data_IF_933118912175
#
_entry.id   IF_933118912175
#
_cell.length_a   1.000
_cell.length_b   1.000
_cell.length_c   1.000
_cell.angle_alpha   90.00
_cell.angle_beta   90.00
_cell.angle_gamma   90.00
#
_symmetry.space_group_name_H-M   'P 1'
#
loop_
_entity.id
_entity.type
_entity.pdbx_description
1 polymer ?
#
# COMPACT_ATOMS: atom_id res chain seq x y z
N UNK A 1 -15.46 -0.80 20.58
CA UNK A 1 -14.33 -0.50 21.04
C UNK A 1 -13.43 -0.39 20.12
N UNK A 2 -11.69 0.06 19.88
CA UNK A 2 -10.97 0.42 19.28
C UNK A 2 -10.20 -1.23 19.29
N UNK A 3 -9.47 -1.17 17.92
CA UNK A 3 -8.59 -2.18 17.27
C UNK A 3 -7.28 -2.32 18.16
N UNK A 4 -7.29 -3.23 18.67
CA UNK A 4 -5.42 -3.23 19.60
C UNK A 4 -4.54 -3.93 18.27
N UNK A 5 -3.48 -3.15 17.70
CA UNK A 5 -2.90 -3.39 16.46
C UNK A 5 -1.64 -3.14 17.47
N UNK A 6 -0.75 -3.95 16.87
CA UNK A 6 0.19 -4.91 17.09
C UNK A 6 1.61 -4.28 16.00
N UNK A 7 2.39 -3.71 15.41
CA UNK A 7 3.23 -3.49 14.51
C UNK A 7 4.64 -4.02 14.50
N UNK A 8 5.00 -5.45 13.49
CA UNK A 8 5.92 -5.79 13.42
C UNK A 8 6.64 -5.43 12.31
N UNK A 9 7.78 -4.71 12.65
CA UNK A 9 8.70 -3.98 11.45
C UNK A 9 8.36 -2.47 11.75
N UNK A 10 9.02 -1.36 12.39
CA UNK A 10 9.03 0.31 11.99
C UNK A 10 9.71 0.56 11.09
N UNK A 11 9.49 0.33 10.07
CA UNK A 11 10.31 1.04 8.98
C UNK A 11 9.54 1.46 8.18
N UNK A 12 9.52 2.40 7.01
CA UNK A 12 8.81 3.35 6.07
C UNK A 12 7.56 3.27 6.88
N UNK A 13 6.81 2.39 6.26
CA UNK A 13 5.12 1.99 6.78
C UNK A 13 4.32 1.90 7.85
N UNK A 14 5.39 1.33 8.72
CA UNK A 14 4.82 0.84 9.85
C UNK A 14 4.95 2.03 10.45
N UNK A 15 5.93 3.11 10.80
CA UNK A 15 5.90 4.85 11.33
C UNK A 15 4.65 5.35 10.48
N UNK A 16 4.11 5.11 8.85
CA UNK A 16 3.21 6.17 8.36
C UNK A 16 1.79 5.56 9.06
N UNK A 17 1.85 4.44 9.48
CA UNK A 17 0.90 3.37 9.89
C UNK A 17 0.56 3.75 11.28
N UNK A 18 1.06 3.89 12.10
CA UNK A 18 2.05 4.83 13.40
C UNK A 18 1.10 5.84 13.47
N UNK A 19 1.66 6.83 12.86
CA UNK A 19 1.39 8.25 12.27
C UNK A 19 -0.20 8.35 12.00
N UNK A 20 -0.80 7.56 11.43
CA UNK A 20 -2.50 7.31 10.97
C UNK A 20 -3.19 6.91 12.49
N UNK A 21 -2.19 5.80 13.04
CA UNK A 21 -3.49 5.19 13.91
C UNK A 21 -3.49 5.73 15.66
N UNK A 22 -2.36 6.36 15.69
CA UNK A 22 -2.31 6.80 17.10
C UNK A 22 -3.04 8.22 17.23
N UNK A 23 -3.76 7.76 17.94
CA UNK A 23 -4.73 8.64 18.54
C UNK A 23 -5.98 9.08 17.45
N UNK A 24 -6.28 8.17 16.82
CA UNK A 24 -7.23 8.13 15.69
C UNK A 24 -8.28 7.03 16.32
N UNK A 25 -9.62 7.47 15.54
CA UNK A 25 -10.84 6.95 16.50
C UNK A 25 -10.56 5.59 16.14
N UNK A 26 -10.53 4.54 17.02
CA UNK A 26 -10.99 2.71 16.44
C UNK A 26 -9.80 2.64 16.15
N UNK A 27 -8.54 2.72 16.58
CA UNK A 27 -7.93 1.99 17.08
C UNK A 27 -7.19 2.53 18.14
N UNK A 28 -5.61 1.42 18.59
CA UNK A 28 -5.06 1.46 20.05
C UNK A 28 -4.01 0.41 19.29
N UNK A 29 -2.69 1.13 19.06
CA UNK A 29 -1.10 0.98 18.95
C UNK A 29 -0.77 0.30 20.30
N UNK A 30 -0.68 -0.69 20.99
CA UNK A 30 -0.13 -1.65 21.28
C UNK A 30 0.87 -1.82 22.00
N UNK A 31 1.65 -2.33 20.68
CA UNK A 31 2.74 -2.58 20.86
C UNK A 31 3.71 -2.40 19.30
N UNK A 32 5.47 -2.41 19.52
CA UNK A 32 5.64 -2.67 18.39
C UNK A 32 6.93 -3.42 18.55
N UNK A 33 7.04 -3.96 17.75
CA UNK A 33 8.52 -4.94 17.23
C UNK A 33 10.03 -4.93 16.35
N UNK A 34 10.79 -4.66 16.53
CA UNK A 34 12.00 -4.12 15.77
C UNK A 34 13.10 -4.49 16.03
N UNK A 35 13.76 -4.72 15.46
CA UNK A 35 15.52 -4.74 15.74
C UNK A 35 16.52 -4.28 16.31
N UNK A 36 16.00 -2.98 15.80
CA UNK A 36 16.70 -1.54 15.84
C UNK A 36 16.26 -0.50 17.48
N UNK A 37 17.40 0.22 17.88
CA UNK A 37 17.13 0.36 18.96
C UNK A 37 16.08 1.57 19.07
N UNK A 38 15.23 1.75 20.70
CA UNK A 38 14.16 3.15 20.65
C UNK A 38 14.68 4.42 20.23
N UNK A 39 15.84 4.65 20.09
CA UNK A 39 16.14 6.24 20.31
C UNK A 39 16.36 6.33 18.65
N UNK A 40 16.77 5.45 17.79
CA UNK A 40 16.63 5.59 16.54
C UNK A 40 15.49 5.68 16.18
N UNK A 41 14.54 4.68 16.22
CA UNK A 41 13.21 4.39 15.67
C UNK A 41 12.26 5.32 16.69
N UNK A 42 12.27 6.24 17.44
CA UNK A 42 11.91 7.59 17.84
C UNK A 42 12.04 8.76 17.38
N UNK A 43 13.61 9.02 17.04
CA UNK A 43 14.32 9.64 16.15
C UNK A 43 13.61 9.87 14.31
N UNK A 44 13.60 8.83 14.10
CA UNK A 44 12.41 8.36 12.69
C UNK A 44 11.26 8.39 12.75
N UNK A 45 10.69 8.25 13.60
CA UNK A 45 9.83 8.65 13.63
C UNK A 45 8.82 9.93 13.82
N UNK A 46 9.94 10.99 14.13
CA UNK A 46 9.71 12.24 14.68
C UNK A 46 10.12 13.23 13.48
N UNK A 47 10.96 12.53 12.84
CA UNK A 47 11.51 13.20 11.39
C UNK A 47 11.60 12.58 10.26
N UNK A 48 10.92 12.69 8.53
CA UNK A 48 10.78 12.10 8.10
C UNK A 48 10.95 12.61 6.64
N UNK A 49 11.67 12.15 5.73
CA UNK A 49 12.31 13.24 4.51
C UNK A 49 11.98 13.75 3.29
N UNK A 50 10.58 12.71 3.54
CA UNK A 50 9.13 12.34 2.01
C UNK A 50 7.95 12.95 2.79
N UNK A 51 8.09 12.47 4.07
CA UNK A 51 6.52 12.78 4.68
C UNK A 51 6.83 13.92 5.45
N UNK A 52 7.60 14.29 5.81
CA UNK A 52 7.46 15.39 6.99
C UNK A 52 7.77 15.47 8.14
N UNK A 53 7.94 16.50 9.03
CA UNK A 53 7.83 16.08 10.40
C UNK A 53 6.64 15.79 10.80
N UNK A 54 6.63 15.00 12.11
CA UNK A 54 5.27 14.47 12.65
C UNK A 54 4.66 15.08 13.53
N UNK A 55 3.37 15.42 13.04
CA UNK A 55 2.26 16.12 13.57
C UNK A 55 2.84 16.41 15.50
N UNK A 56 3.24 15.30 16.04
CA UNK A 56 3.47 14.91 17.78
C UNK A 56 4.93 14.89 17.81
N UNK A 57 5.76 15.25 16.97
CA UNK A 57 7.34 15.26 17.23
C UNK A 57 7.62 15.49 18.53
N UNK A 58 7.21 16.32 18.82
CA UNK A 58 7.87 17.71 20.35
C UNK A 58 7.05 16.38 21.53
N UNK A 59 6.38 15.61 21.51
CA UNK A 59 5.80 14.77 22.45
C UNK A 59 6.36 13.57 22.07
N UNK A 60 7.17 12.95 21.43
CA UNK A 60 7.80 11.27 21.14
C UNK A 60 9.03 11.72 22.42
N UNK A 61 9.05 10.94 22.75
CA UNK A 61 10.49 10.44 23.99
C UNK A 61 11.02 8.80 23.70
N UNK A 62 11.77 8.80 23.62
CA UNK A 62 12.44 7.13 23.71
C UNK A 62 12.92 7.00 25.33
N UNK A 63 12.09 5.96 25.37
CA UNK A 63 12.39 5.25 27.02
C UNK A 63 13.74 4.02 26.51
N UNK A 64 13.85 3.14 27.41
CA UNK A 64 15.12 1.98 27.34
C UNK A 64 14.50 0.75 27.04
N UNK A 65 13.09 0.39 25.97
CA UNK A 65 12.49 -0.53 25.44
C UNK A 65 11.05 0.04 25.01
N UNK A 66 11.26 1.50 24.80
CA UNK A 66 9.68 1.74 24.90
C UNK A 66 9.93 3.27 23.50
N UNK A 67 8.70 3.48 23.10
CA UNK A 67 8.54 4.94 22.53
C UNK A 67 7.52 5.60 23.53
N UNK A 68 7.23 6.65 23.79
CA UNK A 68 6.20 6.98 24.66
C UNK A 68 5.75 8.71 23.66
N UNK A 69 4.25 8.53 23.21
CA UNK A 69 4.05 9.53 22.44
C UNK A 69 3.09 10.27 22.86
N UNK A 70 2.94 11.58 23.13
CA UNK A 70 1.83 12.14 23.84
C UNK A 70 1.24 11.77 25.31
N UNK A 71 2.21 11.21 26.31
CA UNK A 71 2.13 10.75 27.43
C UNK A 71 1.75 9.25 27.52
N UNK A 72 1.19 8.71 26.11
CA UNK A 72 1.16 7.75 26.14
C UNK A 72 2.44 6.50 25.67
N UNK A 73 2.84 5.58 26.61
CA UNK A 73 3.87 4.59 26.64
C UNK A 73 3.47 3.73 25.65
N UNK A 74 4.57 3.20 24.88
CA UNK A 74 4.50 1.97 23.70
C UNK A 74 5.16 1.00 24.01
N UNK A 75 5.52 -0.30 24.13
CA UNK A 75 6.66 -1.11 24.43
C UNK A 75 7.02 -1.41 23.01
N UNK A 76 8.75 -1.63 22.86
CA UNK A 76 8.88 -2.16 21.68
C UNK A 76 9.64 -3.32 21.92
N UNK A 77 9.60 -4.24 21.63
CA UNK A 77 10.34 -5.82 21.65
C UNK A 77 11.11 -5.74 20.34
N UNK A 78 12.00 -6.33 20.50
CA UNK A 78 13.68 -6.67 19.43
C UNK A 78 13.55 -8.12 19.64
N UNK A 79 12.60 -8.99 18.78
CA UNK A 79 12.18 -10.10 18.61
C UNK A 79 12.42 -10.26 17.05
N UNK A 80 13.23 -11.15 16.76
CA UNK A 80 13.34 -11.50 15.47
C UNK A 80 12.68 -12.57 14.89
N UNK A 81 12.43 -13.75 16.18
CA UNK A 81 11.23 -15.02 15.99
C UNK A 81 9.77 -14.09 16.48
N UNK A 82 8.94 -14.10 15.26
CA UNK A 82 7.70 -14.05 15.58
C UNK A 82 6.75 -14.38 16.77
N UNK A 83 6.82 -15.94 16.47
CA UNK A 83 6.35 -16.99 17.73
C UNK A 83 6.68 -16.45 19.01
N UNK A 84 7.83 -16.10 19.60
CA UNK A 84 8.14 -15.76 21.04
C UNK A 84 7.77 -14.06 20.88
N UNK A 85 6.27 -13.38 20.14
CA UNK A 85 6.52 -12.40 20.97
C UNK A 85 4.94 -12.27 21.78
N UNK A 86 4.90 -11.44 22.93
CA UNK A 86 3.42 -12.01 23.79
C UNK A 86 2.43 -11.25 23.52
N UNK A 87 1.96 -11.60 21.59
CA UNK A 87 1.16 -11.12 21.22
C UNK A 87 -0.74 -11.57 22.02
N UNK A 88 -0.37 -12.57 22.23
CA UNK A 88 -1.62 -12.97 23.09
C UNK A 88 -2.17 -12.79 24.77
N UNK A 89 -0.80 -12.24 25.07
CA UNK A 89 -0.78 -11.65 26.58
C UNK A 89 -1.41 -10.65 26.84
N UNK A 90 -0.68 -9.45 25.78
CA UNK A 90 -1.48 -8.04 25.51
C UNK A 90 -2.56 -8.42 25.00
N UNK A 91 -3.00 -9.04 24.19
CA UNK A 91 -4.97 -9.10 23.56
C UNK A 91 -4.68 -8.21 22.31
N UNK A 92 -3.80 -8.87 21.33
CA UNK A 92 -3.81 -8.37 19.74
C UNK A 92 -4.80 -8.86 19.29
N UNK A 93 -5.15 -7.52 18.45
CA UNK A 93 -6.66 -7.63 17.66
C UNK A 93 -5.78 -8.33 16.42
N UNK A 94 -4.88 -7.33 15.91
CA UNK A 94 -4.31 -6.91 14.79
C UNK A 94 -2.80 -7.30 14.56
N UNK A 95 -2.16 -8.16 13.83
CA UNK A 95 -1.01 -7.62 13.72
C UNK A 95 -0.83 -7.27 11.94
N UNK A 96 -0.06 -5.93 12.18
CA UNK A 96 0.31 -5.56 10.99
C UNK A 96 1.67 -5.50 10.91
N UNK A 97 1.98 -6.66 10.19
CA UNK A 97 3.29 -6.86 9.28
C UNK A 97 3.87 -6.35 8.08
N UNK A 98 4.89 -5.65 8.98
CA UNK A 98 5.87 -4.51 7.59
C UNK A 98 7.57 -4.81 7.94
N UNK A 99 8.02 -6.12 7.95
CA UNK A 99 9.34 -6.42 7.88
C UNK A 99 10.05 -6.80 6.93
N UNK A 100 8.62 -6.93 5.89
CA UNK A 100 9.54 -7.67 4.89
C UNK A 100 9.96 -9.53 4.68
N UNK A 101 9.66 -10.03 6.09
CA UNK A 101 10.24 -11.01 6.35
C UNK A 101 8.74 -12.17 6.14
N UNK A 102 7.94 -11.94 6.59
CA UNK A 102 6.86 -13.05 7.20
C UNK A 102 6.06 -12.40 5.63
N UNK A 103 6.41 -12.75 4.53
CA UNK A 103 5.36 -12.35 3.22
C UNK A 103 4.49 -13.85 2.82
N UNK A 104 4.39 -14.14 3.51
CA UNK A 104 3.25 -15.41 3.41
C UNK A 104 2.36 -16.14 4.09
N UNK A 105 1.44 -16.80 3.85
CA UNK A 105 0.56 -17.52 4.76
C UNK A 105 0.94 -18.43 6.22
N UNK A 106 1.99 -19.17 5.54
CA UNK A 106 3.01 -20.10 6.14
C UNK A 106 3.65 -19.34 7.25
N UNK A 107 4.26 -18.20 6.67
CA UNK A 107 5.89 -17.69 7.57
C UNK A 107 4.46 -16.64 8.74
N UNK A 108 3.47 -15.75 7.90
CA UNK A 108 2.72 -15.26 9.64
C UNK A 108 1.68 -15.57 10.26
N UNK A 109 1.73 -17.17 10.25
CA UNK A 109 1.47 -17.98 10.95
C UNK A 109 1.70 -17.95 12.43
N UNK A 110 3.29 -17.56 12.58
CA UNK A 110 3.79 -17.28 13.52
C UNK A 110 2.93 -16.35 14.86
N UNK A 111 2.53 -15.12 14.29
CA UNK A 111 1.86 -14.14 14.33
C UNK A 111 0.88 -15.03 15.20
N UNK A 112 0.09 -15.64 14.58
CA UNK A 112 -1.26 -16.68 15.12
C UNK A 112 -0.95 -17.30 16.37
N UNK A 113 0.40 -17.79 15.86
CA UNK A 113 0.74 -19.15 17.06
C UNK A 113 1.18 -18.33 18.00
N UNK A 114 1.73 -16.85 18.24
CA UNK A 114 2.05 -16.18 19.26
C UNK A 114 0.39 -15.58 20.05
N UNK A 115 -0.50 -15.50 19.52
CA UNK A 115 -1.61 -15.40 20.48
C UNK A 115 -2.53 -14.05 19.53
N UNK A 116 -1.82 -13.58 18.70
CA UNK A 116 -2.79 -12.69 17.67
C UNK A 116 -3.69 -13.36 16.88
N UNK A 117 -5.24 -12.56 16.98
CA UNK A 117 -6.28 -12.81 16.00
C UNK A 117 -6.55 -12.58 14.87
N UNK A 118 -5.66 -11.84 14.17
CA UNK A 118 -5.56 -11.57 12.78
C UNK A 118 -4.23 -10.75 12.34
N UNK A 119 -3.73 -11.05 11.30
CA UNK A 119 -2.54 -10.57 10.34
C UNK A 119 -2.93 -10.26 8.97
N UNK A 120 -2.25 -8.68 9.08
CA UNK A 120 -2.45 -7.89 7.84
C UNK A 120 -1.07 -8.02 7.27
N UNK A 121 -0.83 -8.45 5.88
CA UNK A 121 0.77 -8.17 5.53
C UNK A 121 1.17 -7.05 4.96
N UNK A 122 1.95 -5.98 4.51
CA UNK A 122 2.13 -5.02 3.87
C UNK A 122 2.65 -5.25 2.93
N UNK A 123 2.23 -6.31 1.92
CA UNK A 123 2.84 -7.12 0.73
C UNK A 123 2.16 -8.03 0.12
N UNK A 124 2.68 -8.02 -1.45
CA UNK A 124 1.76 -9.06 -1.70
C UNK A 124 2.23 -10.53 -1.18
N UNK A 125 1.69 -11.53 -1.06
CA UNK A 125 1.62 -12.92 -0.06
C UNK A 125 1.92 -13.89 -0.59
N UNK A 126 1.19 -14.19 -1.65
CA UNK A 126 1.16 -15.30 -2.63
C UNK A 126 -0.54 -15.30 -3.22
N UNK A 127 -1.05 -16.48 -3.24
CA UNK A 127 -1.98 -16.69 -4.14
C UNK A 127 -3.26 -17.67 -2.84
N UNK A 128 -2.06 -18.24 -2.13
CA UNK A 128 -3.02 -18.95 -0.40
C UNK A 128 -4.01 -18.66 0.53
N UNK A 129 -3.80 -16.81 0.49
CA UNK A 129 -4.69 -15.99 1.49
C UNK A 129 -5.04 -15.01 0.35
N UNK A 130 -6.25 -14.38 0.67
CA UNK A 130 -7.06 -13.09 0.40
C UNK A 130 -6.19 -12.01 0.64
N UNK A 131 -5.78 -11.68 -0.87
CA UNK A 131 -5.49 -10.15 -1.21
C UNK A 131 -6.51 -9.41 -1.42
N UNK A 132 -6.47 -7.93 -0.74
CA UNK A 132 -7.26 -6.98 -0.70
C UNK A 132 -6.67 -6.00 -1.15
N UNK A 133 -7.53 -4.87 -1.80
CA UNK A 133 -7.31 -3.19 -2.20
C UNK A 133 -8.97 -2.90 -1.42
N UNK A 134 -8.90 -2.08 -0.69
CA UNK A 134 -9.94 -1.34 0.16
C UNK A 134 -10.52 -0.63 -0.86
N UNK A 135 -11.86 -0.43 -0.74
CA UNK A 135 -13.02 -0.10 -1.59
C UNK A 135 -12.75 -0.86 -3.10
N UNK A 136 -12.51 -2.24 -3.24
CA UNK A 136 -12.10 -2.74 -4.28
C UNK A 136 -12.82 -4.06 -4.19
N UNK A 137 -12.33 -4.74 -3.19
CA UNK A 137 -12.85 -6.28 -3.07
C UNK A 137 -12.75 -6.53 -1.71
N UNK A 138 -12.53 -5.69 -0.34
CA UNK A 138 -12.65 -6.31 0.91
C UNK A 138 -14.02 -7.17 1.30
N UNK A 139 -15.17 -6.91 0.87
CA UNK A 139 -16.22 -7.90 0.80
C UNK A 139 -15.88 -9.32 0.80
N UNK A 140 -14.75 -9.56 0.27
CA UNK A 140 -14.88 -10.94 0.07
C UNK A 140 -14.05 -11.78 1.55
N UNK A 141 -13.68 -11.10 2.05
CA UNK A 141 -13.40 -11.32 3.67
C UNK A 141 -14.48 -11.85 4.63
N UNK A 142 -14.07 -12.80 5.05
CA UNK A 142 -15.09 -13.41 6.11
C UNK A 142 -14.62 -13.62 7.86
N UNK A 143 -15.54 -13.67 8.54
CA UNK A 143 -14.49 -13.96 10.22
C UNK A 143 -13.78 -14.96 10.20
N UNK A 144 -13.64 -16.01 9.30
CA UNK A 144 -12.94 -17.57 9.95
C UNK A 144 -11.44 -16.60 8.93
N UNK A 145 -11.45 -15.72 7.93
CA UNK A 145 -10.03 -15.28 7.26
C UNK A 145 -9.16 -14.82 8.79
N UNK A 146 -8.07 -15.17 9.04
CA UNK A 146 -6.96 -14.48 9.94
C UNK A 146 -5.90 -14.37 9.67
N UNK A 147 -4.95 -14.51 8.41
CA UNK A 147 -4.15 -13.95 7.46
C UNK A 147 -4.54 -13.25 6.00
N UNK A 148 -4.26 -12.12 5.85
CA UNK A 148 -4.27 -11.68 4.60
C UNK A 148 -3.54 -10.67 4.03
N UNK A 149 -3.44 -10.24 2.72
CA UNK A 149 -2.38 -9.14 2.14
C UNK A 149 -3.15 -7.96 1.95
N UNK A 150 -2.42 -7.14 1.87
CA UNK A 150 -2.97 -6.12 1.89
C UNK A 150 -2.58 -5.06 0.06
N UNK A 151 -1.84 -6.05 -0.45
CA UNK A 151 -1.34 -6.14 -1.80
C UNK A 151 -0.04 -5.22 -1.78
N UNK A 152 0.36 -4.52 -2.76
CA UNK A 152 0.91 -3.84 -3.00
C UNK A 152 0.31 -2.16 -3.37
N UNK A 153 1.66 -1.24 -3.49
CA UNK A 153 1.14 0.05 -3.26
C UNK A 153 0.66 0.40 -4.78
N UNK A 154 0.76 0.07 -5.96
CA UNK A 154 0.87 0.35 -7.28
C UNK A 154 -0.48 -0.94 -7.67
N UNK A 155 -1.10 -1.88 -7.21
CA UNK A 155 -2.08 -2.43 -6.85
C UNK A 155 -2.92 -1.77 -6.54
N UNK A 156 -2.79 -1.36 -5.36
CA UNK A 156 -3.92 -0.47 -4.75
C UNK A 156 -3.95 1.21 -5.63
N UNK A 157 -3.27 1.49 -5.94
CA UNK A 157 -3.21 2.27 -7.10
C UNK A 157 -4.68 1.49 -8.56
N UNK A 158 -3.62 1.05 -9.14
CA UNK A 158 -4.03 0.61 -10.31
C UNK A 158 -5.58 0.16 -10.11
N UNK A 159 -6.17 -0.77 -9.28
CA UNK A 159 -7.28 -1.81 -8.71
C UNK A 159 -8.56 -0.63 -8.91
N UNK A 160 -9.02 0.29 -8.24
CA UNK A 160 -10.09 1.05 -8.31
C UNK A 160 -10.50 1.87 -9.78
N UNK A 161 -8.87 2.27 -10.30
CA UNK A 161 -9.12 2.72 -11.27
C UNK A 161 -9.52 1.95 -12.80
N UNK A 162 -8.85 0.94 -12.45
CA UNK A 162 -8.90 -0.57 -13.57
C UNK A 162 -10.82 -0.90 -13.37
N UNK A 163 -11.29 -0.73 -12.42
CA UNK A 163 -12.36 -1.55 -11.95
C UNK A 163 -13.18 -0.75 -12.65
N UNK A 164 -13.26 0.67 -11.86
CA UNK A 164 -14.35 2.20 -12.76
C UNK A 164 -14.52 1.45 -13.97
N UNK A 165 -12.85 1.43 -14.58
CA UNK A 165 -13.00 1.45 -16.23
C UNK A 165 -14.01 -0.01 -16.65
N UNK A 166 -13.57 -1.11 -16.49
CA UNK A 166 -14.10 -2.29 -16.34
C UNK A 166 -15.32 -2.33 -16.23
N UNK A 167 -16.04 -1.90 -15.25
CA UNK A 167 -17.63 -1.46 -15.25
C UNK A 167 -17.95 -0.38 -15.95
N UNK A 168 -17.84 0.20 -16.67
CA UNK A 168 -18.15 1.31 -17.72
C UNK A 168 -18.00 0.28 -19.27
N UNK A 169 -17.12 -0.05 -19.36
CA UNK A 169 -16.85 -0.79 -20.74
C UNK A 169 -15.91 -1.95 -20.47
N UNK A 170 -15.60 -3.12 -20.43
CA UNK A 170 -15.21 -4.19 -20.47
C UNK A 170 -13.61 -4.25 -20.82
N UNK A 171 -12.87 -4.56 -20.21
CA UNK A 171 -11.41 -4.75 -20.73
C UNK A 171 -10.88 -6.00 -21.34
N UNK A 172 -10.33 -5.71 -22.57
CA UNK A 172 -9.70 -6.98 -23.12
C UNK A 172 -8.52 -7.35 -23.40
N UNK A 173 -7.77 -6.08 -22.99
CA UNK A 173 -6.14 -6.53 -23.00
C UNK A 173 -5.65 -4.95 -22.09
N UNK A 174 -4.54 -5.04 -21.66
CA UNK A 174 -4.06 -3.79 -21.35
C UNK A 174 -2.62 -3.96 -20.71
N UNK A 175 -1.89 -2.63 -20.93
CA UNK A 175 -0.26 -2.41 -20.74
C UNK A 175 -0.59 -1.44 -19.53
N UNK A 176 -0.18 -1.87 -17.89
CA UNK A 176 0.14 -1.02 -16.82
C UNK A 176 1.39 -0.96 -16.98
N UNK A 177 1.60 0.74 -17.09
CA UNK A 177 3.21 1.19 -16.52
C UNK A 177 2.87 2.22 -15.22
N UNK A 178 4.02 1.74 -14.43
CA UNK A 178 4.22 2.91 -13.13
C UNK A 178 5.77 3.69 -13.14
N UNK A 179 5.45 4.59 -13.28
CA UNK A 179 6.14 5.85 -13.00
C UNK A 179 6.46 5.64 -11.47
N UNK A 180 7.54 5.22 -11.03
CA UNK A 180 7.44 4.96 -9.01
C UNK A 180 8.51 5.92 -8.83
N UNK A 181 8.02 6.38 -7.75
CA UNK A 181 9.61 7.06 -6.75
C UNK A 181 10.30 5.47 -6.45
N UNK A 182 11.75 6.03 -6.28
CA UNK A 182 12.68 4.99 -5.48
C UNK A 182 12.10 4.48 -4.30
N UNK A 183 12.71 3.49 -3.80
CA UNK A 183 11.92 3.08 -2.45
C UNK A 183 13.46 2.31 -1.44
N UNK A 184 13.30 2.17 -0.67
CA UNK A 184 14.73 1.67 -0.10
C UNK A 184 15.26 -0.07 -0.14
N UNK A 185 15.00 -0.38 -1.02
CA UNK A 185 15.40 -1.43 -1.56
C UNK A 185 16.16 -1.59 -2.81
N UNK A 186 16.08 -0.15 -3.26
CA UNK A 186 17.49 0.33 -4.12
C UNK A 186 18.68 0.60 -3.23
N UNK A 187 19.93 0.65 -3.92
CA UNK A 187 21.01 1.48 -3.96
C UNK A 187 21.24 2.74 -3.86
N UNK A 188 21.22 3.68 -2.50
CA UNK A 188 21.76 5.03 -2.90
C UNK A 188 22.87 5.33 -3.65
N UNK A 189 24.55 4.30 -3.84
CA UNK A 189 24.93 4.78 -4.78
C UNK A 189 25.36 3.17 -5.24
N UNK A 190 26.00 2.53 -6.06
CA UNK A 190 26.36 1.51 -6.74
C UNK A 190 26.63 0.22 -6.08
N UNK A 191 26.20 -0.32 -6.07
CA UNK A 191 26.65 -1.48 -4.98
C UNK A 191 25.91 -2.64 -5.17
N UNK A 192 26.70 -4.07 -4.40
CA UNK A 192 25.26 -5.67 -4.68
C UNK A 192 24.49 -4.85 -4.20
N UNK A 193 23.56 -5.47 -5.08
CA UNK A 193 21.93 -5.56 -4.74
C UNK A 193 21.60 -7.26 -4.27
N UNK A 194 21.07 -7.10 -2.91
CA UNK A 194 20.58 -8.24 -1.66
C UNK A 194 20.11 -9.62 -2.71
N UNK A 195 19.14 -9.16 -3.50
CA UNK A 195 18.54 -10.01 -4.45
C UNK A 195 19.59 -10.58 -5.98
N UNK A 196 20.52 -9.71 -6.13
CA UNK A 196 20.88 -9.56 -7.31
C UNK A 196 20.36 -9.08 -8.51
N UNK A 197 19.59 -8.37 -8.51
CA UNK A 197 18.95 -7.32 -9.30
C UNK A 197 20.10 -6.37 -9.95
N UNK A 198 20.40 -6.68 -10.71
CA UNK A 198 21.46 -5.33 -11.20
C UNK A 198 21.17 -3.89 -11.64
N UNK A 199 19.89 -4.04 -12.10
CA UNK A 199 19.74 -2.48 -12.41
C UNK A 199 19.04 -1.66 -10.83
N UNK A 200 18.60 -2.86 -10.23
CA UNK A 200 18.15 -2.08 -8.52
C UNK A 200 20.01 -1.77 -7.93
N UNK A 201 20.81 -2.32 -8.26
CA UNK A 201 22.12 -2.25 -7.69
C UNK A 201 22.69 -0.68 -7.96
N UNK A 202 22.30 0.06 -9.38
CA UNK A 202 22.71 1.34 -9.37
C UNK A 202 22.12 2.56 -8.46
N UNK A 203 22.58 3.53 -8.25
CA UNK A 203 22.22 4.59 -7.29
C UNK A 203 20.50 4.97 -7.93
N UNK A 204 19.53 5.07 -7.29
CA UNK A 204 18.47 5.66 -7.15
C UNK A 204 18.45 6.75 -7.80
N UNK A 205 18.70 7.85 -7.20
CA UNK A 205 18.57 9.16 -7.06
C UNK A 205 19.44 10.00 -8.17
N UNK A 206 19.79 9.13 -9.54
CA UNK A 206 20.29 9.82 -10.43
C UNK A 206 19.86 9.10 -12.13
N UNK A 207 19.20 7.70 -11.54
CA UNK A 207 18.72 6.93 -12.63
C UNK A 207 17.68 6.73 -13.07
N UNK A 208 16.93 6.85 -14.43
CA UNK A 208 15.97 5.92 -14.46
C UNK A 208 16.35 4.53 -14.10
N UNK A 209 15.01 3.69 -13.04
CA UNK A 209 15.89 2.44 -13.58
C UNK A 209 14.45 1.53 -13.68
N UNK A 210 14.48 0.82 -14.87
CA UNK A 210 13.79 -0.10 -15.98
C UNK A 210 13.17 -1.36 -14.40
N UNK A 211 12.36 -1.79 -14.00
CA UNK A 211 11.58 -3.00 -12.78
C UNK A 211 10.71 -3.44 -13.70
N UNK A 212 10.49 -4.90 -13.44
CA UNK A 212 9.36 -5.72 -12.90
C UNK A 212 8.18 -5.08 -12.64
N UNK A 213 7.34 -5.46 -12.63
CA UNK A 213 6.11 -5.09 -11.48
C UNK A 213 5.23 -6.29 -11.68
N UNK A 214 4.80 -6.77 -10.16
CA UNK A 214 3.66 -7.71 -9.94
C UNK A 214 2.28 -6.97 -9.80
N UNK A 215 1.94 -6.24 -9.95
CA UNK A 215 1.21 -5.27 -10.13
C UNK A 215 -0.18 -5.66 -10.72
N UNK A 216 0.08 -5.85 -12.21
CA UNK A 216 -0.60 -6.47 -13.30
C UNK A 216 -1.09 -8.19 -13.06
N UNK A 217 -0.50 -8.65 -12.15
CA UNK A 217 -0.33 -10.17 -12.33
C UNK A 217 -1.38 -10.01 -11.04
N UNK A 218 -1.32 -9.10 -9.69
CA UNK A 218 -2.25 -9.22 -8.55
C UNK A 218 -3.25 -8.48 -9.19
N UNK A 219 -3.36 -8.17 -9.79
CA UNK A 219 -5.25 -7.56 -10.32
C UNK A 219 -6.18 -8.73 -10.61
N UNK A 220 -5.58 -10.00 -11.22
CA UNK A 220 -6.65 -10.79 -11.13
C UNK A 220 -7.13 -11.47 -9.80
N UNK A 221 -6.13 -11.42 -8.85
CA UNK A 221 -6.65 -11.78 -7.22
C UNK A 221 -7.24 -10.36 -6.59
N UNK A 222 -7.93 -9.73 -7.20
CA UNK A 222 -8.68 -8.32 -6.36
C UNK A 222 -9.58 -8.59 -7.73
N UNK A 223 -9.62 -8.59 -8.71
CA UNK A 223 -10.48 -8.36 -10.16
C UNK A 223 -10.75 -9.57 -11.11
N UNK A 224 -11.13 -10.51 -10.37
CA UNK A 224 -11.51 -11.75 -10.91
C UNK A 224 -11.30 -11.94 -12.81
N UNK A 225 -12.28 -10.67 -12.68
CA UNK A 225 -12.41 -10.46 -14.41
C UNK A 225 -11.57 -9.88 -15.29
N UNK A 226 -9.88 -9.38 -14.54
CA UNK A 226 -9.25 -8.89 -15.41
C UNK A 226 -7.77 -9.66 -15.42
N UNK A 227 -8.46 -11.18 -14.80
CA UNK A 227 -7.14 -12.05 -14.56
C UNK A 227 -6.41 -12.48 -16.20
N UNK A 228 -5.31 -12.13 -16.32
CA UNK A 228 -4.52 -12.71 -17.50
C UNK A 228 -4.56 -11.38 -18.26
N UNK A 229 -5.51 -10.57 -18.09
CA UNK A 229 -5.73 -9.49 -19.48
C UNK A 229 -4.84 -8.58 -19.38
N UNK A 230 -3.98 -8.08 -18.21
CA UNK A 230 -3.31 -6.87 -17.95
C UNK A 230 -2.04 -7.66 -17.66
N UNK A 231 -0.73 -6.86 -18.62
CA UNK A 231 0.52 -7.12 -18.51
C UNK A 231 1.18 -5.46 -18.12
N UNK A 232 2.42 -5.45 -17.45
CA UNK A 232 3.35 -4.37 -17.01
C UNK A 232 4.34 -4.22 -16.34
N UNK A 233 5.07 -2.91 -16.38
CA UNK A 233 6.15 -2.82 -16.13
C UNK A 233 6.71 -1.21 -15.16
N UNK A 234 7.86 -1.41 -14.99
CA UNK A 234 7.64 -0.15 -13.75
C UNK A 234 9.04 0.66 -14.59
N UNK A 235 8.88 1.92 -14.48
CA UNK A 235 10.03 2.65 -14.18
C UNK A 235 10.21 3.65 -12.74
N UNK A 236 11.44 3.19 -12.07
CA UNK A 236 11.89 3.90 -11.01
C UNK A 236 12.73 5.48 -11.34
N UNK A 237 12.27 6.29 -10.80
CA UNK A 237 12.65 7.71 -11.09
C UNK A 237 13.03 8.32 -9.75
N UNK A 238 14.13 9.47 -10.13
CA UNK A 238 14.71 9.71 -8.65
C UNK A 238 13.81 11.24 -7.70
N UNK A 239 12.89 10.61 -7.82
CA UNK A 239 12.10 11.22 -6.55
C UNK A 239 11.81 10.71 -5.36
N UNK A 240 11.76 11.03 -3.93
CA UNK A 240 11.84 10.13 -2.67
C UNK A 240 10.38 9.49 -2.56
N UNK A 241 9.28 10.03 -3.15
CA UNK A 241 7.82 9.55 -3.02
C UNK A 241 6.94 10.39 -4.05
N UNK A 242 5.69 9.49 -3.97
CA UNK A 242 4.92 10.33 -5.02
C UNK A 242 5.01 9.67 -6.55
N UNK A 243 3.92 8.77 -6.88
CA UNK A 243 4.33 8.19 -7.93
C UNK A 243 2.76 7.72 -8.91
N UNK A 244 2.77 7.18 -10.12
CA UNK A 244 1.83 7.47 -11.34
C UNK A 244 1.32 5.89 -11.47
N UNK A 245 0.31 5.61 -12.15
CA UNK A 245 0.12 4.18 -12.84
C UNK A 245 -0.82 4.80 -14.17
N UNK A 246 -0.38 4.30 -15.12
CA UNK A 246 -0.78 4.38 -16.58
C UNK A 246 -1.14 3.37 -16.99
N UNK A 247 -2.64 3.32 -17.13
CA UNK A 247 -2.97 2.15 -17.63
C UNK A 247 -3.39 2.24 -19.13
N UNK A 248 -2.95 2.13 -20.38
CA UNK A 248 -3.16 2.42 -21.85
C UNK A 248 -3.99 0.51 -21.72
N UNK A 249 -5.16 0.70 -22.45
CA UNK A 249 -6.27 -0.54 -22.70
C UNK A 249 -7.31 -0.34 -23.62
N UNK A 250 -7.38 -1.34 -24.11
CA UNK A 250 -8.58 -1.95 -25.35
C UNK A 250 -9.62 -2.23 -24.71
N UNK A 251 -11.09 -1.39 -24.46
CA UNK A 251 -12.08 -1.60 -23.78
C UNK A 251 -13.05 -2.31 -25.16
N UNK A 252 -14.05 -2.80 -24.80
CA UNK A 252 -15.55 -3.20 -25.52
C UNK A 252 -16.07 -2.01 -26.01
N UNK A 253 -16.64 -1.81 -27.02
CA UNK A 253 -17.60 -0.30 -27.35
C UNK A 253 -16.96 0.66 -27.73
N UNK A 254 -17.97 1.73 -28.09
CA UNK A 254 -17.00 3.04 -28.18
C UNK A 254 -17.34 3.61 -27.01
N UNK A 255 -16.53 4.70 -26.25
CA UNK A 255 -16.14 5.36 -25.42
C UNK A 255 -15.69 6.47 -25.26
N UNK A 256 -16.28 7.63 -24.75
CA UNK A 256 -15.56 8.99 -25.06
C UNK A 256 -14.46 9.26 -23.61
N UNK A 257 -13.36 10.36 -24.03
CA UNK A 257 -13.04 11.00 -22.76
C UNK A 257 -14.28 11.73 -21.44
N UNK A 258 -15.02 12.00 -21.87
CA UNK A 258 -16.07 12.71 -20.91
C UNK A 258 -16.71 11.79 -19.99
N UNK A 259 -17.46 10.30 -20.89
CA UNK A 259 -18.10 9.16 -20.23
C UNK A 259 -16.93 8.17 -19.45
N UNK A 260 -15.50 8.34 -19.95
CA UNK A 260 -14.85 7.65 -18.79
C UNK A 260 -14.32 8.06 -17.81
N UNK A 261 -13.77 9.43 -17.86
CA UNK A 261 -13.86 10.73 -16.81
C UNK A 261 -15.53 10.55 -15.95
N UNK A 262 -16.51 10.69 -16.37
CA UNK A 262 -17.86 10.54 -15.47
C UNK A 262 -17.83 9.30 -14.70
N UNK A 263 -17.52 8.18 -15.14
CA UNK A 263 -17.79 7.14 -14.39
C UNK A 263 -16.59 7.00 -13.67
N UNK A 264 -15.24 7.35 -13.41
CA UNK A 264 -14.55 8.01 -12.52
C UNK A 264 -14.81 8.38 -11.67
N UNK A 265 -15.33 9.60 -11.58
CA UNK A 265 -15.78 10.58 -10.98
C UNK A 265 -17.15 10.00 -10.41
N UNK A 266 -18.03 8.97 -10.33
CA UNK A 266 -19.16 8.24 -10.02
C UNK A 266 -18.86 7.36 -9.40
N UNK A 267 -17.36 6.88 -9.22
CA UNK A 267 -16.89 6.22 -8.64
C UNK A 267 -16.18 6.34 -7.32
N UNK A 268 -16.09 7.53 -7.12
CA UNK A 268 -14.98 8.54 -6.49
C UNK A 268 -15.41 7.61 -4.84
N UNK A 269 -14.27 7.58 -3.19
CA UNK A 269 -14.67 7.44 -2.30
C UNK A 269 -13.87 8.11 -1.62
N UNK A 270 -13.50 8.22 -0.32
CA UNK A 270 -12.70 8.33 0.40
C UNK A 270 -11.51 7.21 -0.15
N UNK A 271 -11.61 6.14 -0.33
CA UNK A 271 -10.17 5.70 -0.52
C UNK A 271 -9.58 5.54 -2.31
N UNK A 272 -10.74 6.46 -3.26
CA UNK A 272 -10.36 6.61 -4.63
C UNK A 272 -11.21 8.18 -4.72
N UNK A 273 -9.77 8.85 -5.29
CA UNK A 273 -10.19 10.10 -5.45
C UNK A 273 -10.64 10.67 -6.66
N UNK A 274 -10.69 12.01 -7.21
CA UNK A 274 -10.58 12.56 -8.27
C UNK A 274 -10.28 13.32 -8.66
N UNK A 275 -9.65 14.09 -9.84
CA UNK A 275 -8.83 15.41 -9.78
C UNK A 275 -8.93 16.14 -11.13
N UNK A 276 -9.70 17.03 -11.83
CA UNK A 276 -9.18 17.69 -12.90
C UNK A 276 -8.51 18.96 -12.64
N UNK A 277 -7.36 18.75 -11.52
CA UNK A 277 -5.92 20.10 -11.39
C UNK A 277 -5.12 19.63 -12.22
N UNK A 278 -4.01 20.35 -12.36
CA UNK A 278 -2.94 19.95 -13.69
C UNK A 278 -1.61 19.29 -12.18
N UNK A 279 -1.76 18.47 -11.74
CA UNK A 279 -0.86 17.98 -10.62
C UNK A 279 0.82 17.38 -11.22
N UNK A 280 1.35 17.65 -10.12
CA UNK A 280 3.05 17.01 -10.13
C UNK A 280 2.82 16.13 -9.38
N UNK A 281 4.08 15.33 -9.01
CA UNK A 281 4.37 14.22 -7.89
C UNK A 281 4.55 15.21 -6.72
N UNK A 282 5.20 16.18 -6.85
CA UNK A 282 4.80 16.69 -5.04
C UNK A 282 4.06 17.07 -4.29
N UNK A 283 2.54 17.20 -5.37
CA UNK A 283 1.74 17.81 -4.79
C UNK A 283 0.69 16.71 -3.95
N UNK A 284 1.14 15.28 -4.57
CA UNK A 284 0.35 14.12 -3.82
C UNK A 284 1.24 13.72 -2.79
N UNK A 285 2.31 14.19 -2.40
CA UNK A 285 2.52 13.81 -1.12
C UNK A 285 1.83 13.80 0.67
N UNK A 286 1.59 12.51 0.64
CA UNK A 286 0.99 12.61 1.97
C UNK A 286 -0.70 13.00 1.60
N UNK A 287 -0.97 12.51 0.01
CA UNK A 287 -2.44 11.94 0.10
C UNK A 287 -2.94 10.61 0.77
N UNK A 288 -4.28 10.51 1.16
CA UNK A 288 -4.68 9.75 1.74
C UNK A 288 -5.47 8.81 1.07
N UNK A 289 -6.04 8.75 -0.32
CA UNK A 289 -6.33 8.21 -1.60
C UNK A 289 -5.48 7.15 -1.75
N UNK A 290 -5.82 5.62 -2.04
CA UNK A 290 -5.53 4.72 -2.83
C UNK A 290 -4.53 5.08 -3.94
N UNK A 291 -5.68 5.27 -4.46
CA UNK A 291 -5.42 5.99 -6.11
C UNK A 291 -6.17 7.42 -6.26
N UNK A 292 -5.52 8.35 -7.02
CA UNK A 292 -6.25 9.52 -7.33
C UNK A 292 -6.12 9.67 -8.86
N UNK A 293 -7.53 9.70 -9.56
CA UNK A 293 -7.69 9.32 -10.66
C UNK A 293 -7.24 10.76 -11.34
N UNK A 294 -6.98 11.38 -12.20
CA UNK A 294 -6.10 12.55 -12.80
C UNK A 294 -7.07 12.16 -14.25
N UNK A 295 -8.05 12.88 -13.99
CA UNK A 295 -9.22 13.56 -15.61
C UNK A 295 -8.54 14.26 -16.58
N UNK A 296 -7.45 15.19 -16.59
CA UNK A 296 -6.63 15.67 -17.32
C UNK A 296 -5.56 14.79 -18.40
N UNK A 297 -5.44 13.76 -17.80
CA UNK A 297 -4.17 12.83 -18.43
C UNK A 297 -5.53 11.26 -19.21
N UNK A 298 -6.78 11.44 -19.31
CA UNK A 298 -7.74 10.96 -19.96
C UNK A 298 -7.24 10.63 -21.54
N UNK A 299 -7.24 9.56 -22.51
CA UNK A 299 -6.89 9.69 -23.89
C UNK A 299 -8.05 8.42 -24.13
N UNK A 300 -8.62 9.00 -25.52
CA UNK A 300 -9.60 7.97 -26.09
C UNK A 300 -9.20 7.98 -27.37
N UNK A 301 -8.96 6.51 -28.12
CA UNK A 301 -9.09 6.71 -29.31
C UNK A 301 -10.22 5.32 -29.74
N UNK A 302 -10.99 5.45 -30.71
CA UNK A 302 -11.45 4.47 -31.42
C UNK A 302 -11.41 3.63 -32.61
N UNK A 303 -10.78 2.53 -32.37
CA UNK A 303 -10.25 1.32 -33.27
C UNK A 303 -11.81 1.04 -34.40
N UNK A 304 -11.15 0.74 -35.42
CA UNK A 304 -11.98 -0.10 -36.49
C UNK A 304 -12.85 -1.07 -35.85
N UNK A 305 -12.26 -2.15 -35.46
CA UNK A 305 -12.93 -2.98 -35.02
C UNK A 305 -13.95 -3.17 -33.63
N UNK A 306 -14.64 -1.82 -33.03
CA UNK A 306 -15.74 -1.69 -32.98
C UNK A 306 -14.84 -1.45 -31.43
N UNK A 307 -14.01 -1.58 -30.93
CA UNK A 307 -13.10 -1.63 -29.69
C UNK A 307 -12.76 0.12 -29.70
N UNK A 308 -12.25 0.43 -28.15
CA UNK A 308 -11.32 1.58 -27.98
C UNK A 308 -10.31 1.23 -26.92
N UNK A 309 -9.55 1.76 -27.51
CA UNK A 309 -8.17 2.51 -26.86
C UNK A 309 -8.34 3.41 -25.74
N UNK A 310 -7.69 3.33 -24.75
CA UNK A 310 -8.43 4.33 -23.65
C UNK A 310 -6.61 3.97 -22.50
N UNK A 311 -6.64 5.31 -22.47
CA UNK A 311 -5.41 5.57 -21.27
C UNK A 311 -6.00 6.37 -19.97
N UNK A 312 -5.70 6.02 -19.20
CA UNK A 312 -5.92 6.46 -17.89
C UNK A 312 -5.04 6.58 -16.82
N UNK A 313 -5.17 7.66 -16.23
CA UNK A 313 -3.70 7.37 -15.42
C UNK A 313 -4.53 8.20 -13.89
N UNK A 314 -3.78 7.39 -12.89
CA UNK A 314 -3.89 7.62 -11.26
C UNK A 314 -2.62 8.11 -10.44
N UNK A 315 -2.73 9.19 -9.54
CA UNK A 315 -1.72 9.42 -8.19
C UNK A 315 -2.19 8.50 -7.76
N UNK A 316 -0.34 8.36 -6.65
CA UNK A 316 -0.58 7.38 -5.49
C UNK A 316 0.89 7.94 -4.76
N UNK A 317 0.52 8.28 -3.78
CA UNK A 317 1.81 8.64 -2.50
C UNK A 317 2.26 6.93 -2.13
N UNK A 318 3.09 6.50 -3.08
CA UNK A 318 3.32 5.05 -2.88
C UNK A 318 3.75 4.84 -1.44
N UNK A 319 3.80 5.29 -0.51
CA UNK A 319 4.18 5.36 1.13
C UNK A 319 2.46 5.68 1.32
N UNK A 320 2.13 6.71 1.65
CA UNK A 320 0.99 7.02 2.28
C UNK A 320 -0.20 6.74 1.86
N UNK A 321 -0.36 6.37 0.93
CA UNK A 321 -1.61 6.14 0.07
C UNK A 321 -1.56 4.76 0.24
N UNK A 322 -0.99 4.20 -0.16
CA UNK A 322 -1.20 2.78 0.74
C UNK A 322 -0.92 2.24 1.65
N UNK A 323 -0.05 3.12 2.48
CA UNK A 323 -0.52 3.04 4.48
C UNK A 323 -1.95 3.69 4.69
N UNK A 324 -2.65 3.84 3.90
CA UNK A 324 -4.22 4.61 4.37
C UNK A 324 -5.16 4.09 4.16
N UNK A 325 -4.81 3.30 2.58
CA UNK A 325 -5.47 1.94 2.43
C UNK A 325 -5.77 0.75 3.51
N UNK A 326 -4.67 0.73 3.95
CA UNK A 326 -4.17 -0.60 4.68
C UNK A 326 -4.24 -0.69 6.06
N UNK A 327 -4.53 0.17 6.93
CA UNK A 327 -5.03 1.19 7.89
C UNK A 327 -6.29 1.01 7.99
N UNK A 328 -6.97 1.44 6.55
CA UNK A 328 -8.77 1.17 6.44
C UNK A 328 -9.07 -0.32 6.51
N UNK A 329 -8.27 -1.51 6.00
CA UNK A 329 -8.09 -2.95 5.83
C UNK A 329 -8.33 -3.04 6.96
N UNK A 330 -7.19 -3.07 7.75
CA UNK A 330 -6.71 -3.25 9.14
C UNK A 330 -8.43 -2.84 10.27
N UNK A 331 -8.88 -2.50 10.08
CA UNK A 331 -10.42 -1.80 11.07
C UNK A 331 -11.38 -2.77 10.57
N UNK A 332 -11.53 -2.16 8.95
CA UNK A 332 -12.63 -3.88 8.15
C UNK A 332 -12.16 -5.19 8.63
N UNK A 333 -11.53 -5.47 8.54
CA UNK A 333 -10.94 -6.96 9.29
C UNK A 333 -11.13 -7.15 10.52
N UNK A 334 -10.70 -6.18 11.64
CA UNK A 334 -10.85 -6.98 12.55
C UNK A 334 -12.04 -6.57 12.94
N UNK A 335 -13.33 -5.73 12.09
CA UNK A 335 -14.89 -5.64 12.96
C UNK A 335 -15.57 -6.51 12.51
N UNK A 336 -14.68 -7.99 11.53
CA UNK A 336 -15.57 -9.03 10.84
C UNK A 336 -15.61 -10.28 12.19
N UNK A 337 -15.04 -9.95 13.46
CA UNK A 337 -14.57 -10.52 14.44
C UNK A 337 -15.48 -10.32 15.45
N UNK A 338 -16.47 -9.45 15.32
CA UNK A 338 -17.12 -9.15 16.29
C UNK A 338 -18.70 -9.35 15.91
#
# INVERSE_FOLDING_TARGET
>A
MAVKVAINGFGRIGRLAFRQMFGAEGYEVVAINDLTDPKMLAHLLKYDSAQGRYALADKVVAGEDSITVDGKEIKIYSEADASKLPWGEIGVDVVLECTGFYVSKAKSQAHIDAGAKKVVISAPAGNDLPTVVFGVNENILTADDTIISAASCTTNCLAPMANALNNLAPIKSGIMLTVHAYTGDQMVLDGPHRKGDLRRARAAAVNIVPNSTGAAKAIGLVIPELNGKLIGSAQRVPVPTGSTTILTSVVEGEVTVEQVNAAMKAAATPSFGYTEEQLVSSDIIGITYGSLFDATQTMVKPLDNGTTEVQTVAWYDNENSYTSNMVRTIKYFAELSK
#
